data_IF_527542560305
#
_entry.id   IF_527542560305
#
_cell.length_a   1.000
_cell.length_b   1.000
_cell.length_c   1.000
_cell.angle_alpha   90.00
_cell.angle_beta   90.00
_cell.angle_gamma   90.00
#
_symmetry.space_group_name_H-M   'P 1'
#
loop_
_entity.id
_entity.type
_entity.pdbx_description
1 polymer ?
#
# COMPACT_ATOMS: atom_id res chain seq x y z
N UNK A 1 -16.79 6.84 36.02
CA UNK A 1 -16.60 5.75 34.64
C UNK A 1 -15.96 6.84 33.75
N UNK A 2 -14.78 7.26 33.42
CA UNK A 2 -15.10 8.09 32.30
C UNK A 2 -14.74 7.18 30.73
N UNK A 3 -15.49 7.20 29.95
CA UNK A 3 -15.23 6.69 28.43
C UNK A 3 -13.62 7.18 28.32
N UNK A 4 -13.21 6.25 28.01
CA UNK A 4 -11.43 6.30 27.18
C UNK A 4 -12.07 6.41 25.79
N UNK A 5 -12.13 7.37 24.85
CA UNK A 5 -11.42 7.66 23.89
C UNK A 5 -10.85 6.87 23.20
N UNK A 6 -11.13 5.53 22.71
CA UNK A 6 -9.85 5.22 21.47
C UNK A 6 -9.78 5.99 20.33
N UNK A 7 -8.62 6.46 20.95
CA UNK A 7 -7.87 7.29 19.27
C UNK A 7 -7.25 6.13 18.64
N UNK A 8 -7.91 6.19 17.87
CA UNK A 8 -7.29 5.53 16.14
C UNK A 8 -6.33 6.14 15.98
N UNK A 9 -5.10 5.89 15.78
CA UNK A 9 -4.04 6.83 15.69
C UNK A 9 -3.79 6.82 13.85
N UNK A 10 -4.00 7.58 13.24
CA UNK A 10 -3.29 7.85 11.88
C UNK A 10 -3.50 6.39 11.07
N UNK A 11 -5.01 6.20 10.04
CA UNK A 11 -4.38 5.59 9.23
C UNK A 11 -4.58 5.91 7.88
N UNK A 12 -4.08 7.28 7.38
CA UNK A 12 -4.19 7.61 6.15
C UNK A 12 -2.58 8.32 6.14
N UNK A 13 -2.34 8.84 7.27
CA UNK A 13 -1.08 9.80 7.37
C UNK A 13 0.23 8.43 7.30
N UNK A 14 0.28 7.77 8.51
CA UNK A 14 0.63 7.09 8.30
C UNK A 14 1.36 6.12 6.75
N UNK A 15 0.09 5.83 6.15
CA UNK A 15 0.60 5.25 4.78
C UNK A 15 1.44 6.11 3.81
N UNK A 16 0.96 7.54 4.26
CA UNK A 16 1.61 8.82 3.49
C UNK A 16 3.19 8.69 3.71
N UNK A 17 3.06 8.98 4.93
CA UNK A 17 4.20 9.36 6.18
C UNK A 17 5.26 7.89 5.51
N UNK A 18 4.90 6.78 5.12
CA UNK A 18 5.77 5.44 4.77
C UNK A 18 6.18 5.60 3.36
N UNK A 19 5.00 5.95 2.27
CA UNK A 19 5.32 5.85 0.74
C UNK A 19 6.50 7.03 0.83
N UNK A 20 6.66 8.40 1.52
CA UNK A 20 7.15 9.58 1.37
C UNK A 20 8.49 9.35 1.73
N UNK A 21 9.02 8.18 2.98
CA UNK A 21 10.13 8.06 3.17
C UNK A 21 11.00 6.99 2.36
N UNK A 22 9.81 5.72 1.89
CA UNK A 22 10.14 4.91 0.90
C UNK A 22 10.78 5.29 -0.29
N UNK A 23 10.16 6.27 -0.28
CA UNK A 23 10.73 7.45 -1.71
C UNK A 23 11.97 8.35 -1.95
N UNK A 24 12.62 8.35 -0.16
CA UNK A 24 13.43 8.98 0.31
C UNK A 24 14.79 7.45 0.63
N UNK A 25 14.15 7.07 0.08
CA UNK A 25 15.05 5.95 -0.08
C UNK A 25 15.36 4.44 1.20
N UNK A 26 14.50 5.05 2.47
CA UNK A 26 14.30 4.17 3.64
C UNK A 26 13.65 3.05 3.33
N UNK A 27 14.53 1.60 2.56
CA UNK A 27 13.89 0.52 1.45
C UNK A 27 12.81 -0.34 3.10
N UNK A 28 13.51 -0.08 4.23
CA UNK A 28 12.70 -0.73 5.15
C UNK A 28 11.18 -0.08 5.23
N UNK A 29 10.62 0.86 4.81
CA UNK A 29 9.32 1.46 5.15
C UNK A 29 8.64 0.81 4.18
N UNK A 30 8.90 -0.01 3.46
CA UNK A 30 8.02 -0.70 2.45
C UNK A 30 7.26 -2.10 3.12
N UNK A 31 7.70 -2.72 4.58
CA UNK A 31 7.14 -3.66 5.40
C UNK A 31 6.04 -2.48 6.15
N UNK A 32 6.08 -1.30 6.35
CA UNK A 32 4.70 -0.62 6.99
C UNK A 32 3.91 -0.53 5.64
N UNK A 33 4.08 -0.17 4.42
CA UNK A 33 3.46 -0.26 3.32
C UNK A 33 2.80 -0.90 3.25
N UNK A 34 3.21 -2.36 3.02
CA UNK A 34 2.98 -3.69 3.21
C UNK A 34 1.58 -3.61 4.23
N UNK A 35 1.85 -3.99 4.77
CA UNK A 35 0.89 -3.82 6.10
C UNK A 35 -0.12 -3.00 6.10
N UNK A 36 -0.32 -1.59 5.88
CA UNK A 36 -1.79 -0.81 5.77
C UNK A 36 -1.85 -0.72 4.24
N UNK A 37 -1.65 -1.24 2.82
CA UNK A 37 -2.37 -1.73 1.95
C UNK A 37 -2.93 -3.09 1.61
N UNK A 38 -2.26 -4.18 2.00
CA UNK A 38 -2.01 -5.80 1.60
C UNK A 38 -3.65 -6.05 1.64
N UNK A 39 -4.57 -5.78 2.64
CA UNK A 39 -5.65 -6.25 2.62
C UNK A 39 -6.24 -5.78 1.32
N UNK A 40 -6.61 -4.73 1.46
CA UNK A 40 -7.66 -4.21 -0.36
C UNK A 40 -6.71 -4.47 -1.23
N UNK A 41 -5.25 -4.49 -1.46
CA UNK A 41 -4.64 -5.03 -2.88
C UNK A 41 -4.80 -6.56 -2.73
N UNK A 42 -4.74 -7.54 -1.84
CA UNK A 42 -5.25 -8.31 -2.15
C UNK A 42 -6.70 -8.61 -2.77
N UNK A 43 -7.47 -8.30 -2.27
CA UNK A 43 -8.71 -8.05 -2.69
C UNK A 43 -9.04 -7.74 -4.19
N UNK A 44 -8.23 -6.84 -4.67
CA UNK A 44 -8.09 -6.33 -5.87
C UNK A 44 -7.55 -7.20 -6.90
N UNK A 45 -6.43 -7.85 -6.30
CA UNK A 45 -5.27 -9.02 -7.20
C UNK A 45 -6.50 -10.64 -6.69
N UNK A 46 -7.03 -10.85 -6.27
CA UNK A 46 -8.13 -11.82 -6.48
C UNK A 46 -9.32 -11.37 -7.48
N UNK A 47 -10.04 -10.14 -7.50
CA UNK A 47 -10.73 -9.98 -8.20
C UNK A 47 -10.27 -9.89 -9.71
N UNK A 48 -9.03 -9.69 -10.01
CA UNK A 48 -8.64 -9.68 -11.51
C UNK A 48 -7.95 -11.33 -11.53
N UNK A 49 -7.63 -12.26 -10.55
CA UNK A 49 -7.41 -13.46 -11.16
C UNK A 49 -8.37 -14.17 -10.77
N UNK A 50 -9.62 -13.53 -10.82
CA UNK A 50 -10.78 -14.39 -11.13
C UNK A 50 -11.03 -15.55 -9.67
N UNK A 51 -9.99 -15.07 -8.53
CA UNK A 51 -10.18 -15.76 -6.88
C UNK A 51 -8.84 -16.71 -7.42
N UNK A 52 -7.88 -16.75 -8.28
CA UNK A 52 -6.90 -17.98 -8.42
C UNK A 52 -5.75 -17.03 -7.13
N UNK A 53 -5.99 -17.56 -6.02
CA UNK A 53 -5.32 -17.30 -4.93
C UNK A 53 -3.53 -17.32 -5.03
N UNK A 54 -2.99 -18.38 -5.94
CA UNK A 54 -1.62 -18.38 -6.10
C UNK A 54 -1.27 -17.22 -7.20
N UNK A 55 -2.06 -17.03 -7.67
CA UNK A 55 -2.21 -15.90 -9.14
C UNK A 55 -2.29 -14.39 -8.60
N UNK A 56 -2.59 -14.49 -7.56
CA UNK A 56 -3.34 -13.08 -6.87
C UNK A 56 -2.08 -12.91 -5.93
N UNK A 57 -1.71 -13.77 -4.72
CA UNK A 57 -0.33 -13.62 -4.85
C UNK A 57 1.21 -13.11 -5.47
N UNK A 58 1.12 -13.85 -6.56
CA UNK A 58 2.28 -13.92 -7.94
C UNK A 58 2.67 -12.34 -8.26
N UNK A 59 0.96 -11.58 -8.24
CA UNK A 59 0.90 -10.37 -8.92
C UNK A 59 1.35 -9.09 -7.74
N UNK A 60 0.83 -9.32 -6.52
CA UNK A 60 1.14 -9.00 -5.26
C UNK A 60 2.62 -8.78 -5.00
N UNK A 61 3.34 -9.60 -5.17
CA UNK A 61 4.61 -9.84 -5.03
C UNK A 61 5.45 -8.87 -6.04
N UNK A 62 5.38 -9.10 -7.60
CA UNK A 62 5.18 -8.03 -8.47
C UNK A 62 4.80 -6.50 -8.19
N UNK A 63 3.78 -6.13 -7.83
CA UNK A 63 3.20 -4.96 -7.57
C UNK A 63 3.77 -4.45 -6.50
N UNK A 64 4.09 -4.52 -5.46
CA UNK A 64 4.89 -4.55 -4.04
C UNK A 64 6.51 -4.12 -4.47
N UNK A 65 7.12 -5.14 -5.08
CA UNK A 65 8.26 -4.75 -6.08
C UNK A 65 7.97 -3.47 -7.03
N UNK A 66 6.97 -3.01 -7.57
CA UNK A 66 6.65 -1.80 -8.43
C UNK A 66 6.94 -0.35 -7.16
N UNK A 67 5.72 -0.66 -6.52
CA UNK A 67 5.57 0.13 -5.48
C UNK A 67 6.99 0.62 -4.71
N UNK A 68 7.60 -0.38 -4.61
CA UNK A 68 9.00 0.32 -4.31
C UNK A 68 10.25 1.13 -5.15
N UNK A 69 9.95 0.78 -6.22
CA UNK A 69 10.43 1.35 -7.11
C UNK A 69 10.15 2.88 -7.63
N UNK A 70 8.94 2.62 -7.32
CA UNK A 70 8.12 4.01 -8.28
C UNK A 70 7.88 4.88 -7.15
N UNK A 71 8.22 4.92 -5.63
CA UNK A 71 7.84 5.75 -4.20
C UNK A 71 8.26 7.17 -4.25
N UNK A 72 9.33 7.19 -5.12
CA UNK A 72 9.77 8.45 -5.45
C UNK A 72 8.93 9.54 -6.11
N UNK A 73 8.18 9.21 -6.82
CA UNK A 73 7.27 9.56 -8.10
C UNK A 73 5.64 10.04 -7.00
N UNK A 74 5.80 9.12 -6.47
CA UNK A 74 4.12 9.29 -5.40
C UNK A 74 3.81 11.08 -4.82
N UNK A 75 4.63 11.63 -3.95
CA UNK A 75 4.82 12.91 -3.90
C UNK A 75 4.17 14.05 -5.25
N UNK A 76 4.21 13.57 -6.07
CA UNK A 76 3.95 14.60 -7.12
C UNK A 76 3.02 13.77 -7.73
N UNK A 77 2.29 12.80 -7.61
CA UNK A 77 1.13 11.88 -8.49
C UNK A 77 -0.44 13.00 -7.94
N UNK A 78 -0.23 13.77 -7.01
CA UNK A 78 -1.19 13.84 -6.47
C UNK A 78 -2.18 13.49 -5.72
N UNK A 79 -2.01 12.05 -5.56
CA UNK A 79 -2.72 10.67 -5.46
C UNK A 79 -2.77 10.42 -4.02
N UNK A 80 -3.76 10.54 -3.63
CA UNK A 80 -3.98 9.89 -1.61
C UNK A 80 -3.39 8.69 -1.78
N UNK A 81 -2.82 8.11 -0.52
CA UNK A 81 -1.76 7.34 -0.32
C UNK A 81 -2.03 5.55 -1.01
N UNK A 82 -3.45 5.51 -0.27
CA UNK A 82 -4.21 3.84 -0.68
C UNK A 82 -4.83 3.69 -2.00
N UNK A 83 -4.98 5.44 -2.78
CA UNK A 83 -5.44 4.91 -4.03
C UNK A 83 -4.21 4.62 -5.26
N UNK A 84 -3.30 5.72 -4.56
CA UNK A 84 -2.09 5.39 -5.33
C UNK A 84 -1.03 3.86 -5.52
N UNK A 85 -1.38 3.41 -4.48
CA UNK A 85 -0.76 1.97 -4.31
C UNK A 85 -1.54 0.53 -4.87
N UNK A 86 -3.22 1.05 -5.30
CA UNK A 86 -3.94 0.38 -5.91
C UNK A 86 -3.73 0.27 -6.97
N UNK A 87 -3.76 1.54 -7.28
CA UNK A 87 -3.24 2.08 -9.00
C UNK A 87 -2.19 1.46 -9.31
N UNK A 88 -1.14 1.00 -8.74
CA UNK A 88 0.48 0.56 -8.92
C UNK A 88 0.22 -1.27 -9.00
N UNK A 89 -0.64 -1.83 -7.89
CA UNK A 89 -1.29 -3.12 -8.44
C UNK A 89 -2.13 -3.45 -9.11
N UNK A 90 -3.62 -2.50 -9.81
CA UNK A 90 -3.46 -2.91 -10.94
C UNK A 90 -2.92 -2.54 -12.38
N UNK A 91 -2.13 -2.20 -12.46
CA UNK A 91 -1.22 -2.01 -13.67
C UNK A 91 0.01 -3.32 -13.77
N UNK A 92 0.11 -3.70 -12.31
CA UNK A 92 0.78 -5.08 -12.38
C UNK A 92 0.24 -6.48 -12.64
#
# INVERSE_FOLDING_TARGET
MTPSSLSVPGTTDGLHDALVRLGRGRRGELGQVYDQSVTPALRLALARTRGDRRAAEALLVRAYAEVRRLAVEYPGSGIRALPWVLAVVARA
#
